data_IF_474313989406
#
_entry.id   IF_474313989406
#
_cell.length_a   1.000
_cell.length_b   1.000
_cell.length_c   1.000
_cell.angle_alpha   90.00
_cell.angle_beta   90.00
_cell.angle_gamma   90.00
#
_symmetry.space_group_name_H-M   'P 1'
#
loop_
_entity.id
_entity.type
_entity.pdbx_description
1 polymer ?
#
# COMPACT_ATOMS: atom_id res chain seq x y z
N UNK A 1 13.68 44.48 69.80
CA UNK A 1 13.82 44.83 68.48
C UNK A 1 13.78 46.07 68.28
N UNK A 2 15.23 47.00 68.20
CA UNK A 2 15.33 48.14 68.05
C UNK A 2 15.03 48.91 67.00
N UNK A 3 14.01 49.39 66.74
CA UNK A 3 13.52 50.27 65.57
C UNK A 3 14.02 51.58 65.01
N UNK A 4 14.65 51.94 63.76
CA UNK A 4 14.94 53.06 63.75
C UNK A 4 14.45 54.31 63.76
N UNK A 5 14.38 55.37 64.69
CA UNK A 5 13.75 56.20 64.85
C UNK A 5 12.96 57.34 64.01
N UNK A 6 11.61 57.52 63.94
CA UNK A 6 11.25 58.20 62.82
C UNK A 6 12.19 59.26 62.55
N UNK A 7 12.44 59.91 61.18
CA UNK A 7 13.40 61.44 61.77
C UNK A 7 14.50 61.18 61.60
N UNK A 8 15.22 59.71 61.19
CA UNK A 8 16.88 59.61 60.87
C UNK A 8 17.12 60.18 60.34
N UNK A 9 17.61 61.14 59.35
CA UNK A 9 18.21 61.41 58.15
C UNK A 9 18.86 60.35 57.33
N UNK A 10 18.28 60.05 55.69
CA UNK A 10 18.39 59.01 54.86
C UNK A 10 17.62 57.85 55.12
N UNK A 11 16.28 58.16 56.42
CA UNK A 11 15.75 56.83 56.11
C UNK A 11 14.72 56.76 55.22
N UNK A 12 14.13 58.00 55.05
CA UNK A 12 12.89 58.09 54.09
C UNK A 12 13.68 57.90 52.48
N UNK A 13 14.71 58.57 52.26
CA UNK A 13 15.60 58.09 51.09
C UNK A 13 15.87 56.48 50.93
N UNK A 14 15.95 55.76 51.87
CA UNK A 14 16.19 54.40 51.68
C UNK A 14 14.91 53.93 51.70
N UNK A 15 13.75 53.92 52.02
CA UNK A 15 12.46 53.41 52.67
C UNK A 15 12.35 53.81 50.54
N UNK A 16 12.29 55.22 50.47
CA UNK A 16 11.67 55.03 49.07
C UNK A 16 12.73 54.55 47.44
N UNK A 17 13.60 54.36 48.40
CA UNK A 17 14.59 53.41 47.49
C UNK A 17 13.94 51.97 47.33
N UNK A 18 13.68 51.56 48.62
CA UNK A 18 13.12 50.07 48.44
C UNK A 18 11.79 50.16 48.11
N UNK A 19 10.68 50.98 48.13
CA UNK A 19 9.44 51.02 47.47
C UNK A 19 9.50 51.27 46.11
N UNK A 20 10.59 51.58 45.43
CA UNK A 20 10.61 51.46 44.07
C UNK A 20 11.91 50.19 43.80
N UNK A 21 12.01 49.37 44.81
CA UNK A 21 12.37 48.01 44.23
C UNK A 21 10.80 47.20 43.47
N UNK A 22 11.01 47.19 42.52
CA UNK A 22 9.46 46.29 41.91
C UNK A 22 9.93 44.70 41.69
N UNK A 23 8.62 43.72 41.67
CA UNK A 23 8.51 42.39 42.05
C UNK A 23 9.20 42.31 40.47
N UNK A 24 9.80 41.00 40.40
CA UNK A 24 10.38 40.17 38.70
C UNK A 24 9.43 39.17 39.09
N UNK A 25 9.04 38.46 37.62
CA UNK A 25 8.60 37.44 37.32
C UNK A 25 9.33 36.47 36.80
N UNK A 26 9.43 35.28 37.02
CA UNK A 26 10.58 33.93 36.28
C UNK A 26 9.94 33.59 34.63
N UNK A 27 10.60 33.73 34.01
CA UNK A 27 10.13 33.15 32.22
C UNK A 27 10.26 32.22 32.33
N UNK A 28 9.07 31.40 31.41
CA UNK A 28 8.06 30.06 31.19
C UNK A 28 9.64 29.44 31.05
N UNK A 29 9.24 28.09 30.77
CA UNK A 29 10.29 27.08 29.86
C UNK A 29 10.41 26.97 28.96
N UNK A 30 10.54 27.09 27.70
CA UNK A 30 10.11 27.02 26.35
C UNK A 30 11.51 26.31 25.43
N UNK A 31 12.43 25.81 25.93
CA UNK A 31 13.35 24.72 25.55
C UNK A 31 13.77 23.70 26.94
N UNK A 32 12.71 22.49 26.62
CA UNK A 32 12.81 21.71 27.69
C UNK A 32 13.84 20.41 27.78
N UNK A 33 14.31 20.08 26.91
CA UNK A 33 15.73 19.57 26.66
C UNK A 33 16.74 19.76 26.36
N UNK A 34 16.86 20.99 26.45
CA UNK A 34 18.09 22.58 26.07
C UNK A 34 18.92 21.95 24.77
N UNK A 35 17.97 21.77 24.05
CA UNK A 35 18.40 21.80 22.58
C UNK A 35 18.80 22.83 21.42
N UNK A 36 18.40 24.27 22.02
CA UNK A 36 18.25 25.24 21.59
C UNK A 36 17.61 25.80 20.62
N UNK A 37 16.35 24.69 20.35
CA UNK A 37 15.21 24.89 19.46
C UNK A 37 14.21 25.21 20.82
N UNK A 38 12.87 26.11 19.63
CA UNK A 38 11.83 26.38 20.72
C UNK A 38 10.85 25.10 20.66
N UNK A 39 10.24 24.45 21.69
CA UNK A 39 9.49 23.13 21.56
C UNK A 39 8.37 23.64 20.84
N UNK A 40 8.01 24.86 20.38
CA UNK A 40 6.31 25.14 20.05
C UNK A 40 6.99 25.01 18.64
N UNK A 41 8.50 24.91 17.92
CA UNK A 41 8.59 24.94 16.90
C UNK A 41 8.84 23.57 16.28
N UNK A 42 9.50 22.67 17.23
CA UNK A 42 9.69 21.59 17.25
C UNK A 42 8.30 21.10 16.79
N UNK A 43 7.14 21.33 17.92
CA UNK A 43 5.53 20.85 17.32
C UNK A 43 5.21 21.76 16.25
N UNK A 44 5.44 22.48 15.63
CA UNK A 44 4.79 22.86 14.52
C UNK A 44 5.50 21.74 13.34
N UNK A 45 6.54 21.56 13.20
CA UNK A 45 7.71 20.56 12.43
C UNK A 45 6.69 19.36 12.66
N UNK A 46 6.41 18.59 13.50
CA UNK A 46 5.79 17.93 14.23
C UNK A 46 4.15 17.42 13.23
N UNK A 47 3.65 18.75 13.46
CA UNK A 47 2.65 18.88 13.19
C UNK A 47 2.25 18.69 11.14
N UNK A 48 3.32 19.59 10.77
CA UNK A 48 3.62 19.40 9.15
C UNK A 48 3.89 18.35 8.99
N UNK A 49 4.68 17.70 9.56
CA UNK A 49 4.93 16.20 8.80
C UNK A 49 4.17 15.36 8.99
N UNK A 50 2.97 15.16 10.26
CA UNK A 50 1.95 14.39 9.96
C UNK A 50 1.18 14.89 9.27
N UNK A 51 0.44 15.87 8.68
CA UNK A 51 -0.19 16.80 7.85
C UNK A 51 0.06 16.19 6.29
N UNK A 52 1.74 16.02 6.18
CA UNK A 52 2.20 15.52 5.18
C UNK A 52 1.71 13.64 4.69
N UNK A 53 1.65 13.52 5.81
CA UNK A 53 1.95 12.02 6.23
C UNK A 53 0.48 11.77 5.62
N UNK A 54 -0.99 12.15 6.00
CA UNK A 54 -2.15 12.26 5.95
C UNK A 54 -2.52 12.58 4.17
N UNK A 55 -1.58 13.54 3.93
CA UNK A 55 -2.19 13.52 1.78
C UNK A 55 -1.28 12.69 1.60
N UNK A 56 -0.34 11.46 1.65
CA UNK A 56 0.58 10.58 1.00
C UNK A 56 -0.80 9.46 1.14
N UNK A 57 -1.16 9.29 2.76
CA UNK A 57 -2.35 8.50 3.15
C UNK A 57 -3.33 8.66 1.85
N UNK A 58 -4.20 9.51 1.54
CA UNK A 58 -5.14 9.50 0.88
C UNK A 58 -4.87 9.53 -0.27
N UNK A 59 -3.54 10.14 -0.78
CA UNK A 59 -3.08 9.49 -2.30
C UNK A 59 -3.17 8.07 -2.40
N UNK A 60 -2.51 7.11 -1.39
CA UNK A 60 -2.52 5.86 -1.54
C UNK A 60 -4.01 5.20 -1.79
N UNK A 61 -4.95 5.64 -0.85
CA UNK A 61 -6.10 5.23 -0.58
C UNK A 61 -6.89 5.33 -2.12
N UNK A 62 -6.42 6.95 -2.34
CA UNK A 62 -7.39 6.90 -4.12
C UNK A 62 -6.84 5.78 -4.34
N UNK A 63 -5.43 5.46 -4.97
CA UNK A 63 -4.83 4.67 -5.70
C UNK A 63 -5.57 3.44 -5.73
N UNK A 64 -5.57 3.11 -4.65
CA UNK A 64 -6.07 2.22 -4.35
C UNK A 64 -7.02 1.51 -4.84
N UNK A 65 -8.07 2.62 -4.24
CA UNK A 65 -9.76 2.38 -4.81
C UNK A 65 -9.47 2.64 -6.45
N UNK A 66 -8.82 3.48 -7.07
CA UNK A 66 -9.27 3.50 -8.69
C UNK A 66 -8.35 2.04 -9.31
N UNK A 67 -7.48 1.30 -8.75
CA UNK A 67 -6.54 0.50 -9.75
C UNK A 67 -7.96 -0.69 -9.11
N UNK A 68 -8.58 -0.91 -7.76
CA UNK A 68 -9.33 -1.98 -7.64
C UNK A 68 -10.98 -1.98 -7.92
N UNK A 69 -11.08 -0.98 -8.46
CA UNK A 69 -12.21 -0.47 -8.91
C UNK A 69 -12.60 -0.72 -10.13
N UNK A 70 -12.55 -2.14 -11.09
CA UNK A 70 -12.79 -2.84 -12.32
C UNK A 70 -12.29 -4.07 -11.74
N UNK A 71 -11.97 -5.00 -10.40
CA UNK A 71 -11.46 -6.27 -10.26
C UNK A 71 -10.24 -6.52 -11.09
N UNK A 72 -9.85 -5.69 -11.61
CA UNK A 72 -8.56 -6.47 -12.51
C UNK A 72 -7.13 -5.26 -11.78
N UNK A 73 -6.01 -5.82 -12.12
CA UNK A 73 -4.52 -5.68 -11.53
C UNK A 73 -4.07 -6.41 -12.32
N UNK A 74 -3.24 -4.43 -13.35
CA UNK A 74 -2.31 -5.10 -13.99
C UNK A 74 -0.78 -4.60 -13.21
N UNK A 75 0.27 -4.95 -14.08
CA UNK A 75 1.38 -4.80 -13.51
C UNK A 75 1.94 -3.07 -13.46
N UNK A 76 1.42 -2.14 -13.99
CA UNK A 76 1.53 -0.89 -14.08
C UNK A 76 0.82 0.03 -13.22
N UNK A 77 -0.59 -0.68 -12.93
CA UNK A 77 -0.96 -0.05 -12.11
C UNK A 77 -0.39 -0.43 -10.58
N UNK A 78 -0.52 -1.59 -10.56
CA UNK A 78 0.46 -1.87 -8.98
C UNK A 78 1.91 -1.41 -8.85
N UNK A 79 3.03 -1.07 -10.03
CA UNK A 79 4.11 -0.01 -9.88
C UNK A 79 3.55 1.34 -9.37
N UNK A 80 2.66 1.67 -9.50
CA UNK A 80 1.90 3.08 -9.59
C UNK A 80 1.46 3.38 -7.68
N UNK A 81 0.67 2.09 -7.58
CA UNK A 81 0.37 1.99 -6.15
C UNK A 81 1.26 1.58 -5.48
N UNK A 82 1.92 1.11 -5.59
CA UNK A 82 3.88 0.10 -4.56
C UNK A 82 4.76 2.24 -4.61
N UNK A 83 4.64 2.49 -5.24
CA UNK A 83 5.10 4.02 -5.31
C UNK A 83 4.76 4.62 -4.23
N UNK A 84 3.31 5.21 -3.90
CA UNK A 84 2.54 5.67 -3.39
C UNK A 84 2.64 4.95 -1.53
N UNK A 85 2.42 3.82 -1.97
CA UNK A 85 2.80 3.05 -0.67
C UNK A 85 4.25 3.56 0.30
N UNK A 86 5.27 3.55 -1.01
CA UNK A 86 6.59 3.89 -0.63
C UNK A 86 7.13 5.01 -0.13
N UNK A 87 6.28 6.62 -0.38
CA UNK A 87 6.15 7.66 -0.06
C UNK A 87 5.18 7.62 1.29
N UNK A 88 4.43 7.03 1.67
CA UNK A 88 3.63 7.06 2.76
C UNK A 88 4.36 6.31 3.80
N UNK A 89 5.12 5.20 3.93
CA UNK A 89 5.88 4.79 4.84
C UNK A 89 7.02 5.83 4.85
N UNK A 90 7.86 6.29 4.15
CA UNK A 90 8.66 7.77 3.76
C UNK A 90 8.19 8.64 4.83
N UNK A 91 7.46 9.28 4.65
CA UNK A 91 6.36 10.24 5.26
C UNK A 91 6.29 9.75 6.83
N UNK A 92 5.65 8.05 7.13
CA UNK A 92 5.36 7.78 8.10
C UNK A 92 6.57 8.01 9.28
N UNK A 93 7.64 7.42 8.64
CA UNK A 93 9.20 7.40 9.17
C UNK A 93 9.19 9.06 9.72
N UNK A 94 9.31 9.88 8.99
CA UNK A 94 9.73 11.44 9.05
C UNK A 94 8.86 12.14 9.98
N UNK A 95 7.66 11.71 10.00
CA UNK A 95 7.01 12.48 11.07
C UNK A 95 6.97 11.62 12.08
N UNK A 96 7.31 10.52 12.66
CA UNK A 96 7.60 9.61 13.58
C UNK A 96 8.91 10.46 14.40
N UNK A 97 9.48 10.35 13.25
CA UNK A 97 10.93 11.16 13.81
C UNK A 97 10.53 13.03 13.93
N UNK A 98 9.96 13.31 13.91
CA UNK A 98 9.69 14.88 14.22
C UNK A 98 9.10 14.75 15.24
N UNK A 99 8.15 13.63 15.53
CA UNK A 99 7.20 13.93 16.37
C UNK A 99 8.02 13.28 17.96
N UNK A 100 9.13 12.62 17.77
CA UNK A 100 9.74 12.19 19.11
C UNK A 100 10.85 12.94 19.17
N UNK A 101 11.04 13.93 18.25
CA UNK A 101 11.96 15.28 18.73
C UNK A 101 11.02 16.35 19.64
N UNK A 102 10.05 16.30 19.54
CA UNK A 102 9.27 17.09 20.43
C UNK A 102 9.10 16.52 22.10
N UNK A 103 9.45 17.54 23.00
CA UNK A 103 9.62 16.92 24.27
C UNK A 103 8.73 16.55 25.04
N UNK A 104 8.86 15.76 26.05
CA UNK A 104 7.70 15.12 26.87
C UNK A 104 6.86 16.23 27.84
N UNK A 105 5.57 16.13 27.53
CA UNK A 105 4.76 17.56 28.25
C UNK A 105 4.27 18.40 27.72
N UNK A 106 5.37 18.78 26.63
CA UNK A 106 4.91 20.03 25.47
C UNK A 106 3.60 19.69 25.11
N UNK A 107 2.44 20.90 25.30
CA UNK A 107 0.85 20.69 25.43
C UNK A 107 0.77 20.42 23.63
N UNK A 108 0.13 19.18 23.21
CA UNK A 108 -0.16 19.05 21.92
C UNK A 108 0.21 17.92 21.51
N UNK A 109 1.90 17.74 22.44
CA UNK A 109 1.94 16.46 21.49
C UNK A 109 1.77 14.95 21.83
N UNK A 110 0.22 14.76 22.76
CA UNK A 110 -0.59 13.29 22.84
C UNK A 110 -1.26 13.35 21.68
N UNK A 111 -1.71 14.26 21.19
CA UNK A 111 -2.86 14.85 20.29
C UNK A 111 -2.20 14.08 19.08
N UNK A 112 -0.86 14.59 19.08
CA UNK A 112 -0.19 14.07 17.53
C UNK A 112 0.49 13.18 17.29
N UNK A 113 0.53 12.36 18.56
CA UNK A 113 0.98 11.24 18.56
C UNK A 113 -0.83 10.15 18.67
N UNK A 114 -1.57 10.42 19.34
CA UNK A 114 -2.94 10.04 18.74
C UNK A 114 -3.60 9.80 17.27
N UNK A 115 -2.83 10.91 16.83
CA UNK A 115 -2.94 11.16 15.38
C UNK A 115 -2.48 10.17 14.01
N UNK A 116 -0.61 10.52 14.49
CA UNK A 116 -0.29 9.71 13.82
C UNK A 116 -0.49 8.11 14.10
N UNK A 117 -1.35 7.55 15.27
CA UNK A 117 -0.68 6.10 15.51
C UNK A 117 -2.17 5.85 14.50
N UNK A 118 -3.30 6.89 14.15
CA UNK A 118 -4.70 6.36 13.58
C UNK A 118 -4.52 6.36 12.32
N UNK A 119 -3.08 6.46 11.86
CA UNK A 119 -2.44 6.93 9.87
C UNK A 119 -2.02 5.12 9.65
N UNK A 120 -3.34 4.45 9.25
CA UNK A 120 -2.91 2.84 9.01
C UNK A 120 -1.41 2.92 7.40
N UNK A 121 -1.55 1.32 7.34
CA UNK A 121 -0.59 1.28 6.44
C UNK A 121 -1.64 1.10 5.09
N UNK A 122 -1.25 0.90 3.98
CA UNK A 122 -2.26 0.79 2.40
C UNK A 122 -1.14 -0.63 2.20
N UNK A 123 -1.91 -1.86 1.78
CA UNK A 123 -1.27 -3.14 1.07
C UNK A 123 -2.10 -3.04 -0.37
N UNK A 124 -0.46 -3.08 -1.23
CA UNK A 124 -0.74 -3.33 -2.53
C UNK A 124 -1.33 -5.10 -2.73
N UNK A 125 -2.94 -4.77 -3.70
CA UNK A 125 -3.11 -6.09 -4.48
C UNK A 125 -2.30 -7.18 -5.44
N UNK A 126 -2.40 -7.96 -5.37
CA UNK A 126 -2.02 -9.27 -6.37
C UNK A 126 -2.01 -8.53 -7.84
N UNK A 127 -1.28 -9.01 -8.49
CA UNK A 127 -1.53 -8.99 -10.34
C UNK A 127 -2.35 -9.79 -10.93
N UNK A 128 -3.61 -10.13 -11.29
CA UNK A 128 -4.44 -10.44 -12.11
C UNK A 128 -5.00 -10.28 -13.44
N UNK A 129 -4.15 -9.37 -14.02
CA UNK A 129 -4.22 -9.19 -15.24
C UNK A 129 -3.21 -8.78 -15.86
N UNK A 130 -1.98 -9.84 -16.14
CA UNK A 130 -0.73 -9.56 -16.42
C UNK A 130 -0.30 -9.55 -17.58
N UNK A 131 -1.11 -9.77 -18.59
CA UNK A 131 -0.89 -8.95 -19.92
C UNK A 131 -1.76 -7.77 -20.40
N UNK A 132 -2.44 -7.18 -19.40
CA UNK A 132 -2.81 -6.17 -19.65
C UNK A 132 -4.19 -5.93 -20.53
N UNK A 133 -4.67 -7.55 -21.10
CA UNK A 133 -5.84 -7.30 -21.88
C UNK A 133 -7.33 -7.16 -21.25
N UNK A 134 -7.08 -7.13 -19.71
CA UNK A 134 -8.52 -6.50 -19.29
C UNK A 134 -9.54 -8.17 -19.24
N UNK A 135 -8.47 -9.33 -19.56
CA UNK A 135 -9.43 -10.15 -19.07
C UNK A 135 -8.70 -10.70 -17.44
N UNK A 136 -9.50 -11.96 -16.32
CA UNK A 136 -8.76 -12.01 -15.42
C UNK A 136 -7.98 -13.68 -16.17
N UNK A 137 -6.21 -14.02 -15.69
CA UNK A 137 -5.25 -14.93 -15.71
C UNK A 137 -5.82 -15.88 -15.35
N UNK A 138 -6.99 -15.88 -14.31
CA UNK A 138 -7.45 -17.19 -14.24
C UNK A 138 -8.81 -17.91 -14.69
N UNK A 139 -9.38 -17.04 -15.50
CA UNK A 139 -10.10 -17.56 -17.01
C UNK A 139 -9.37 -17.55 -17.77
N UNK A 140 -8.46 -17.22 -17.92
CA UNK A 140 -8.02 -17.76 -19.42
C UNK A 140 -7.01 -18.83 -19.43
N UNK A 141 -6.31 -19.21 -18.13
CA UNK A 141 -6.03 -20.20 -17.45
C UNK A 141 -7.34 -21.61 -17.54
N UNK A 142 -8.26 -21.45 -16.82
CA UNK A 142 -9.69 -22.59 -16.96
C UNK A 142 -10.16 -22.49 -18.42
N UNK A 143 -9.60 -21.40 -19.45
CA UNK A 143 -10.57 -21.46 -21.06
C UNK A 143 -9.38 -22.19 -21.55
N UNK A 144 -8.08 -22.79 -21.17
CA UNK A 144 -6.85 -23.49 -21.92
C UNK A 144 -7.33 -24.81 -21.69
N UNK A 145 -7.62 -24.84 -19.86
CA UNK A 145 -7.48 -26.15 -19.89
C UNK A 145 -8.73 -26.71 -20.17
N UNK A 146 -10.13 -26.32 -20.09
CA UNK A 146 -11.37 -26.91 -20.88
C UNK A 146 -10.94 -27.49 -22.64
N UNK A 147 -10.18 -26.58 -22.96
CA UNK A 147 -9.25 -26.60 -24.52
C UNK A 147 -8.87 -27.54 -24.42
N UNK A 148 -7.93 -27.84 -23.48
CA UNK A 148 -7.07 -29.45 -23.90
C UNK A 148 -7.68 -29.90 -23.43
N UNK A 149 -8.72 -30.41 -22.34
CA UNK A 149 -9.59 -31.61 -21.66
C UNK A 149 -10.47 -32.07 -23.14
N UNK A 150 -10.92 -31.45 -24.46
CA UNK A 150 -11.30 -31.58 -25.29
C UNK A 150 -10.38 -32.16 -26.16
N UNK A 151 -9.81 -31.73 -26.15
CA UNK A 151 -8.62 -31.99 -27.37
C UNK A 151 -7.83 -33.82 -26.39
N UNK A 152 -7.88 -33.94 -25.53
CA UNK A 152 -8.04 -35.16 -24.68
C UNK A 152 -9.00 -35.86 -24.99
N UNK A 153 -9.73 -35.88 -24.91
CA UNK A 153 -11.84 -36.48 -25.29
C UNK A 153 -11.62 -36.94 -26.79
N UNK A 154 -10.87 -35.94 -27.80
CA UNK A 154 -11.01 -36.22 -29.00
C UNK A 154 -9.85 -36.88 -29.30
N UNK A 155 -8.75 -36.99 -28.58
CA UNK A 155 -7.73 -37.83 -28.99
C UNK A 155 -8.20 -39.34 -28.47
N UNK A 156 -8.94 -39.64 -27.20
CA UNK A 156 -9.37 -40.87 -26.63
C UNK A 156 -10.33 -41.61 -27.83
N UNK A 157 -11.40 -40.98 -28.71
CA UNK A 157 -12.48 -41.10 -29.33
C UNK A 157 -11.56 -41.44 -30.55
N UNK A 158 -10.39 -41.35 -30.99
CA UNK A 158 -9.81 -41.28 -31.77
C UNK A 158 -9.09 -42.65 -31.96
N UNK A 159 -8.75 -42.82 -30.99
CA UNK A 159 -7.65 -43.79 -30.44
C UNK A 159 -8.66 -44.97 -30.18
N UNK A 160 -9.81 -45.02 -29.91
CA UNK A 160 -10.82 -46.17 -29.58
C UNK A 160 -10.90 -46.99 -31.14
N UNK A 161 -11.65 -45.52 -31.81
CA UNK A 161 -11.84 -45.81 -33.36
C UNK A 161 -10.52 -46.47 -34.05
N UNK A 162 -9.76 -46.39 -33.93
CA UNK A 162 -8.26 -46.92 -34.42
C UNK A 162 -7.94 -48.44 -33.81
N UNK A 163 -8.29 -48.55 -32.23
CA UNK A 163 -8.62 -50.37 -31.99
C UNK A 163 -9.42 -50.82 -32.79
N UNK A 164 -10.52 -50.25 -32.50
CA UNK A 164 -11.63 -50.81 -33.09
C UNK A 164 -11.73 -51.24 -34.70
N UNK A 165 -11.49 -50.56 -35.46
CA UNK A 165 -11.20 -50.76 -36.74
C UNK A 165 -9.64 -51.40 -37.23
N UNK A 166 -8.85 -52.08 -36.44
CA UNK A 166 -7.52 -52.85 -36.80
C UNK A 166 -8.04 -53.93 -35.93
N UNK A 167 -8.65 -54.12 -34.89
CA UNK A 167 -9.40 -55.50 -34.29
C UNK A 167 -8.77 -56.90 -35.11
N UNK A 168 -9.00 -56.90 -36.41
CA UNK A 168 -9.06 -57.95 -37.15
C UNK A 168 -7.85 -57.90 -38.11
N UNK A 169 -7.43 -56.84 -38.31
CA UNK A 169 -6.60 -57.16 -39.49
C UNK A 169 -7.08 -56.58 -40.32
N UNK A 170 -8.60 -56.02 -41.04
CA UNK A 170 -8.63 -55.51 -42.13
C UNK A 170 -9.79 -54.38 -42.02
N UNK A 171 -8.89 -52.98 -42.70
CA UNK A 171 -9.73 -52.10 -42.90
C UNK A 171 -10.33 -51.29 -44.23
N UNK A 172 -11.22 -51.28 -44.18
CA UNK A 172 -12.28 -51.02 -45.27
C UNK A 172 -12.01 -49.45 -45.08
N UNK A 173 -12.54 -48.86 -46.40
CA UNK A 173 -12.95 -47.04 -46.61
C UNK A 173 -13.80 -46.45 -45.77
N UNK A 174 -15.13 -47.14 -45.55
CA UNK A 174 -15.92 -46.71 -44.44
C UNK A 174 -15.34 -46.61 -43.22
N UNK A 175 -14.60 -47.59 -42.36
CA UNK A 175 -13.48 -47.54 -41.27
C UNK A 175 -13.19 -46.32 -41.16
N UNK A 176 -12.20 -46.41 -42.59
CA UNK A 176 -11.25 -45.10 -42.76
C UNK A 176 -11.52 -43.79 -42.78
N UNK A 177 -12.47 -43.54 -43.21
CA UNK A 177 -13.63 -42.21 -43.58
C UNK A 177 -13.94 -41.79 -42.23
N UNK A 178 -14.09 -42.88 -41.21
CA UNK A 178 -14.87 -42.67 -39.72
C UNK A 178 -13.63 -42.13 -38.91
N UNK A 179 -12.29 -42.96 -39.36
CA UNK A 179 -11.10 -42.70 -37.93
C UNK A 179 -10.74 -41.18 -38.64
N UNK A 180 -10.88 -40.89 -40.14
CA UNK A 180 -10.26 -39.52 -40.53
C UNK A 180 -10.71 -38.87 -40.13
N UNK A 181 -12.13 -38.20 -39.95
CA UNK A 181 -13.29 -37.22 -39.57
C UNK A 181 -12.63 -37.09 -37.61
N UNK A 182 -12.60 -38.32 -37.29
CA UNK A 182 -12.41 -38.04 -35.53
C UNK A 182 -10.87 -37.39 -35.53
N UNK A 183 -9.92 -38.28 -36.81
CA UNK A 183 -8.64 -37.10 -36.88
C UNK A 183 -8.47 -36.06 -36.91
N UNK A 184 -9.57 -35.30 -37.83
CA UNK A 184 -9.74 -33.94 -38.08
C UNK A 184 -10.18 -33.27 -37.24
N UNK A 185 -11.42 -33.85 -36.12
CA UNK A 185 -11.49 -33.21 -34.58
C UNK A 185 -10.78 -32.95 -34.04
N UNK A 186 -9.58 -33.62 -33.61
CA UNK A 186 -9.12 -33.84 -32.73
C UNK A 186 -7.90 -32.89 -33.31
N UNK A 187 -7.76 -32.48 -34.53
CA UNK A 187 -6.11 -31.90 -35.17
C UNK A 187 -6.81 -30.16 -34.63
N UNK A 188 -8.31 -29.84 -35.05
CA UNK A 188 -9.19 -28.91 -34.75
C UNK A 188 -9.11 -28.66 -32.85
N UNK A 189 -9.24 -29.33 -32.39
CA UNK A 189 -9.22 -29.60 -31.13
C UNK A 189 -7.87 -28.83 -29.94
N UNK A 190 -6.93 -29.53 -30.40
CA UNK A 190 -5.42 -28.89 -30.55
C UNK A 190 -4.83 -28.08 -30.95
N UNK A 191 -5.82 -27.73 -32.30
CA UNK A 191 -5.11 -26.15 -32.40
C UNK A 191 -5.74 -24.99 -31.58
N UNK A 192 -7.40 -24.79 -31.49
CA UNK A 192 -8.17 -24.11 -30.29
C UNK A 192 -7.33 -24.29 -28.91
N UNK A 193 -6.87 -25.56 -28.47
CA UNK A 193 -6.06 -26.03 -26.89
C UNK A 193 -4.69 -25.03 -27.13
N UNK A 194 -4.45 -24.74 -28.60
CA UNK A 194 -2.78 -24.04 -28.66
C UNK A 194 -2.64 -22.33 -28.44
N UNK A 195 -4.31 -22.22 -28.96
CA UNK A 195 -4.57 -20.57 -28.83
C UNK A 195 -4.63 -20.47 -27.57
N UNK A 196 -5.64 -21.29 -26.82
CA UNK A 196 -6.43 -20.65 -25.66
C UNK A 196 -5.18 -20.92 -24.46
N UNK A 197 -4.19 -21.93 -24.71
CA UNK A 197 -2.86 -21.76 -24.22
C UNK A 197 -1.65 -20.75 -24.45
N UNK A 198 -1.89 -20.11 -25.58
CA UNK A 198 -0.84 -18.94 -25.55
C UNK A 198 -1.41 -17.68 -25.56
N UNK A 199 -2.72 -17.74 -25.20
CA UNK A 199 -3.53 -16.30 -24.29
C UNK A 199 -2.95 -16.58 -23.05
N UNK A 200 -2.71 -17.95 -21.97
CA UNK A 200 -2.45 -18.01 -20.73
C UNK A 200 -1.49 -16.94 -20.62
N UNK A 201 -1.13 -15.58 -20.09
CA UNK A 201 0.19 -14.97 -19.39
C UNK A 201 1.31 -15.54 -18.82
N UNK A 202 2.13 -15.60 -19.13
CA UNK A 202 3.54 -15.98 -18.13
C UNK A 202 3.89 -15.06 -17.25
N UNK A 203 3.48 -15.60 -16.17
CA UNK A 203 3.65 -15.27 -14.92
C UNK A 203 2.67 -15.49 -13.66
N UNK A 204 1.02 -16.50 -13.67
CA UNK A 204 0.62 -17.05 -12.57
C UNK A 204 1.24 -17.54 -12.01
#
# INVERSE_FOLDING_TARGET
MNNVPNGTEGKDELQSRLDQIGSVTSPEVNDQDSNGVLDTEQLTEAQQAIEALEQAKQSADNKLSEVTSDGLINPKEKAELDKLVEVLETAKTNATEKLNNVPNGTAGKDALQSRLEQIGSVTSPEVNDQDSNGVLDTEQLNDAQQAIEAAEQAKVAANNKLSEITSDGLVNPTEKAELDKLVEALETAKTNATEKLNNVPNGT
#
